data_IF_994708762170
#
_entry.id   IF_994708762170
#
_cell.length_a   1.000
_cell.length_b   1.000
_cell.length_c   1.000
_cell.angle_alpha   90.00
_cell.angle_beta   90.00
_cell.angle_gamma   90.00
#
_symmetry.space_group_name_H-M   'P 1'
#
loop_
_entity.id
_entity.type
_entity.pdbx_description
1 polymer ?
#
# COMPACT_ATOMS: atom_id res chain seq x y z
N UNK A 1 -10.01 -0.39 -5.10
CA UNK A 1 -9.92 -1.46 -3.95
C UNK A 1 -8.58 -1.51 -4.52
N UNK A 2 -7.58 -1.37 -3.36
CA UNK A 2 -6.36 -2.02 -3.89
C UNK A 2 -5.51 -1.72 -2.68
N UNK A 3 -3.66 -1.61 -2.90
CA UNK A 3 -2.89 -1.80 -2.08
C UNK A 3 -2.47 -0.19 -1.83
N UNK A 4 -1.62 0.67 -0.88
CA UNK A 4 -1.42 1.83 -1.41
C UNK A 4 0.04 1.83 -0.81
N UNK A 5 1.15 1.93 -1.06
CA UNK A 5 2.82 1.71 -0.39
C UNK A 5 2.70 3.63 -0.28
N UNK A 6 3.22 3.38 0.85
CA UNK A 6 3.74 4.83 1.42
C UNK A 6 5.70 4.48 2.23
N UNK A 7 6.00 5.37 1.96
CA UNK A 7 7.89 5.29 2.92
C UNK A 7 8.46 4.76 1.76
N UNK A 8 9.65 5.28 2.14
CA UNK A 8 11.36 4.43 1.49
C UNK A 8 11.53 3.70 0.50
N UNK A 9 10.71 2.32 1.09
CA UNK A 9 10.92 1.41 0.30
C UNK A 9 10.15 1.34 -0.97
N UNK A 10 9.02 1.72 -0.71
CA UNK A 10 8.16 2.08 -1.71
C UNK A 10 8.82 2.77 -3.29
N UNK A 11 9.38 3.93 -2.96
CA UNK A 11 9.95 4.62 -3.88
C UNK A 11 11.31 3.98 -4.25
N UNK A 12 11.94 3.22 -3.76
CA UNK A 12 13.44 2.96 -4.28
C UNK A 12 13.38 1.41 -5.00
N UNK A 13 12.13 0.86 -4.43
CA UNK A 13 12.72 -0.97 -5.33
C UNK A 13 11.36 -0.72 -5.83
N UNK A 14 11.20 -0.63 -7.46
CA UNK A 14 10.60 -0.85 -8.55
C UNK A 14 9.93 -2.66 -8.36
N UNK A 15 11.51 -3.53 -8.41
CA UNK A 15 11.09 -4.80 -7.79
C UNK A 15 10.06 -5.24 -6.76
N UNK A 16 10.41 -4.33 -5.99
CA UNK A 16 9.80 -5.53 -4.31
C UNK A 16 8.18 -4.49 -4.26
N UNK A 17 7.69 -3.37 -5.28
CA UNK A 17 6.22 -3.33 -5.11
C UNK A 17 5.88 -3.96 -6.05
N UNK A 18 6.31 -4.38 -7.48
CA UNK A 18 5.54 -5.25 -8.41
C UNK A 18 5.49 -6.54 -7.41
N UNK A 19 6.68 -7.67 -7.71
CA UNK A 19 6.33 -8.57 -6.41
C UNK A 19 5.47 -8.43 -5.62
N UNK A 20 5.10 -7.38 -4.59
CA UNK A 20 4.33 -7.49 -3.76
C UNK A 20 3.21 -7.23 -4.59
N UNK A 21 2.55 -6.31 -5.05
CA UNK A 21 1.56 -6.66 -6.03
C UNK A 21 0.70 -7.88 -6.87
N UNK A 22 1.82 -8.60 -7.29
CA UNK A 22 1.61 -10.03 -7.96
C UNK A 22 1.46 -11.04 -6.32
N UNK A 23 2.38 -11.07 -5.61
CA UNK A 23 1.82 -11.97 -3.87
C UNK A 23 0.17 -11.89 -3.95
N UNK A 24 0.04 -10.45 -3.43
CA UNK A 24 -1.25 -9.99 -3.11
C UNK A 24 -2.21 -10.36 -4.11
N UNK A 25 -1.77 -10.51 -5.21
CA UNK A 25 -2.78 -10.41 -6.81
C UNK A 25 -3.66 -8.89 -6.43
N UNK A 26 -3.27 -7.85 -5.96
CA UNK A 26 -3.92 -6.90 -5.88
C UNK A 26 -3.48 -5.00 -6.17
N UNK A 27 -4.18 -4.53 -7.48
CA UNK A 27 -3.28 -3.12 -7.77
C UNK A 27 -2.60 -2.60 -6.63
N UNK A 28 -1.62 -2.46 -6.67
CA UNK A 28 -0.55 -1.19 -5.78
C UNK A 28 -0.28 -0.33 -6.34
N UNK A 29 -0.66 1.30 -5.44
CA UNK A 29 -0.15 2.41 -5.86
C UNK A 29 0.56 2.80 -4.59
N UNK A 30 1.58 4.22 -5.43
CA UNK A 30 2.69 4.36 -4.39
C UNK A 30 2.07 5.92 -4.55
N UNK A 31 2.02 6.27 -3.26
CA UNK A 31 1.49 7.55 -2.46
C UNK A 31 3.07 8.83 -2.71
N UNK A 32 2.62 10.05 -3.48
CA UNK A 32 3.28 10.51 -3.86
C UNK A 32 3.94 11.62 -2.54
N UNK A 33 3.29 11.68 -1.76
CA UNK A 33 4.08 12.47 -0.66
C UNK A 33 5.08 12.02 0.12
N UNK A 34 6.15 12.51 0.17
CA UNK A 34 7.70 11.83 0.95
C UNK A 34 6.84 12.01 2.85
N UNK A 35 6.54 12.76 3.25
CA UNK A 35 5.71 13.24 4.31
C UNK A 35 4.38 12.87 4.80
N UNK A 36 4.24 11.83 3.97
CA UNK A 36 2.58 10.95 4.17
C UNK A 36 2.01 11.71 5.89
N UNK A 37 2.47 11.16 6.70
CA UNK A 37 1.95 11.56 8.01
C UNK A 37 2.04 12.92 8.35
N UNK A 38 2.91 13.49 7.88
CA UNK A 38 2.75 15.36 8.03
C UNK A 38 1.81 15.79 7.56
N UNK A 39 1.30 14.83 6.24
CA UNK A 39 0.21 15.75 5.12
C UNK A 39 -0.99 15.17 5.72
N UNK A 40 -1.19 14.30 6.57
CA UNK A 40 -2.48 13.89 6.94
C UNK A 40 -2.70 14.86 8.25
N UNK A 41 -1.42 14.74 9.11
CA UNK A 41 -1.49 15.73 10.12
C UNK A 41 -2.32 17.36 10.10
N UNK A 42 -1.82 17.68 8.88
CA UNK A 42 -2.45 19.03 8.30
C UNK A 42 -3.75 18.67 7.84
N UNK A 43 -4.04 18.04 7.25
CA UNK A 43 -5.62 17.99 6.61
C UNK A 43 -6.10 17.92 8.00
N UNK A 44 -5.87 17.27 9.18
CA UNK A 44 -7.00 16.87 10.41
C UNK A 44 -6.73 18.49 10.71
N UNK A 45 -5.65 18.92 11.14
CA UNK A 45 -5.41 20.64 11.43
C UNK A 45 -6.23 21.38 10.79
N UNK A 46 -6.07 21.33 9.37
CA UNK A 46 -7.17 22.17 8.57
C UNK A 46 -8.76 21.72 8.52
N UNK A 47 -9.28 21.04 9.05
CA UNK A 47 -10.14 20.82 9.39
C UNK A 47 -10.56 20.76 10.44
N UNK A 48 -10.31 20.71 12.00
CA UNK A 48 -10.54 21.26 12.88
C UNK A 48 -10.36 23.11 13.30
N UNK A 49 -9.53 23.63 12.18
CA UNK A 49 -9.63 24.94 12.21
C UNK A 49 -10.98 25.50 11.45
N UNK A 50 -11.82 24.56 10.61
CA UNK A 50 -12.80 25.08 10.22
C UNK A 50 -12.69 25.28 8.69
N UNK A 51 -11.58 25.21 7.87
CA UNK A 51 -11.43 25.69 6.67
C UNK A 51 -11.67 24.58 5.87
N UNK A 52 -11.95 23.03 6.14
CA UNK A 52 -12.66 21.97 5.27
C UNK A 52 -14.07 21.40 6.69
N UNK A 53 -15.15 21.20 5.84
CA UNK A 53 -16.23 20.82 6.79
C UNK A 53 -15.79 19.50 7.31
N UNK A 54 -15.52 18.37 6.40
CA UNK A 54 -14.97 17.03 6.83
C UNK A 54 -13.63 16.99 6.35
N UNK A 55 -12.65 16.11 7.24
CA UNK A 55 -11.27 15.41 6.23
C UNK A 55 -11.46 14.89 5.25
N UNK A 56 -12.29 14.61 4.25
CA UNK A 56 -12.66 13.82 3.52
C UNK A 56 -12.36 15.53 2.59
N UNK A 57 -12.99 16.03 2.73
CA UNK A 57 -12.77 17.69 2.05
C UNK A 57 -11.62 17.74 1.90
N UNK A 58 -11.04 17.76 3.41
CA UNK A 58 -9.37 18.43 2.93
C UNK A 58 -8.70 17.60 2.47
N UNK A 59 -8.66 15.90 2.61
CA UNK A 59 -8.11 15.54 1.60
C UNK A 59 -7.91 15.16 0.17
N UNK A 60 -9.43 15.45 -0.49
CA UNK A 60 -9.90 16.09 -1.79
C UNK A 60 -9.26 16.90 -2.30
N UNK A 61 -8.80 18.27 -1.66
CA UNK A 61 -7.92 19.32 -1.87
C UNK A 61 -6.94 19.96 -1.35
N UNK A 62 -5.87 18.71 -0.57
CA UNK A 62 -4.75 18.46 -0.14
C UNK A 62 -4.01 17.44 -0.45
N UNK A 63 -4.49 16.48 -1.08
CA UNK A 63 -4.18 15.32 -1.59
C UNK A 63 -3.38 15.71 -2.16
N UNK A 64 -2.10 14.37 -2.77
CA UNK A 64 -1.53 14.33 -3.89
C UNK A 64 -1.47 13.47 -4.39
N UNK A 65 -2.18 12.75 -4.39
CA UNK A 65 -2.66 11.69 -5.62
C UNK A 65 -0.99 10.52 -5.46
N UNK A 66 -0.96 9.24 -6.22
CA UNK A 66 -0.44 8.49 -6.35
C UNK A 66 0.82 8.61 -7.59
N UNK A 67 1.91 8.62 -7.37
CA UNK A 67 3.00 8.61 -8.75
C UNK A 67 3.31 7.58 -9.19
N UNK A 68 3.18 6.30 -9.12
CA UNK A 68 3.09 5.08 -10.14
C UNK A 68 1.94 4.34 -9.32
N UNK A 69 1.65 3.58 -10.15
CA UNK A 69 0.56 2.42 -10.16
C UNK A 69 1.57 0.78 -10.40
N UNK A 70 1.05 -0.70 -9.77
CA UNK A 70 1.61 -1.52 -10.20
C UNK A 70 0.05 -2.44 -10.40
N UNK A 71 0.51 -3.06 -11.58
CA UNK A 71 -1.06 -4.22 -11.72
C UNK A 71 -0.26 -5.43 -11.66
N UNK A 72 -1.17 -6.71 -10.96
CA UNK A 72 -0.29 -8.03 -10.53
C UNK A 72 -0.12 -8.66 -12.39
N UNK A 73 0.78 -9.13 -12.38
CA UNK A 73 1.08 -10.18 -13.72
C UNK A 73 0.44 -11.44 -13.42
N UNK A 74 -0.47 -11.49 -13.90
CA UNK A 74 -1.21 -13.25 -13.86
C UNK A 74 -0.74 -14.18 -13.86
N UNK A 75 0.81 -14.74 -14.68
CA UNK A 75 1.26 -15.80 -14.30
C UNK A 75 2.33 -15.40 -13.18
N UNK A 76 2.79 -14.68 -12.88
CA UNK A 76 3.77 -14.19 -11.29
C UNK A 76 2.42 -14.78 -10.30
N UNK A 77 1.29 -14.22 -10.26
CA UNK A 77 0.72 -14.04 -9.35
C UNK A 77 0.07 -16.08 -8.57
N UNK A 78 0.09 -16.69 -9.78
CA UNK A 78 -0.32 -18.05 -9.94
C UNK A 78 0.65 -18.39 -9.37
N UNK A 79 2.05 -18.62 -9.59
CA UNK A 79 3.46 -18.60 -8.78
C UNK A 79 3.26 -18.51 -7.85
N UNK A 80 3.13 -17.13 -7.16
CA UNK A 80 3.44 -16.76 -5.63
C UNK A 80 2.37 -17.64 -4.99
N UNK A 81 0.97 -17.70 -5.67
CA UNK A 81 -0.29 -18.10 -4.90
C UNK A 81 0.38 -19.46 -4.09
N UNK A 82 0.81 -20.03 -5.10
CA UNK A 82 1.56 -21.83 -4.71
C UNK A 82 2.76 -22.06 -3.86
N UNK A 83 3.53 -20.50 -3.96
CA UNK A 83 4.36 -20.48 -2.59
C UNK A 83 3.81 -20.05 -2.18
N UNK A 84 2.97 -19.05 -1.62
CA UNK A 84 2.39 -18.89 0.00
C UNK A 84 1.63 -19.37 0.62
N UNK A 85 1.31 -21.15 -0.26
CA UNK A 85 0.37 -21.95 0.64
C UNK A 85 1.74 -22.49 1.33
N UNK A 86 2.75 -22.93 0.12
CA UNK A 86 4.07 -24.05 0.78
C UNK A 86 4.31 -23.02 2.13
N UNK A 87 4.14 -21.66 2.16
CA UNK A 87 4.58 -20.65 3.08
C UNK A 87 3.93 -21.02 4.11
N UNK A 88 2.75 -20.84 4.69
CA UNK A 88 1.51 -21.29 5.00
C UNK A 88 1.63 -22.27 5.71
N UNK A 89 1.86 -23.27 5.37
CA UNK A 89 2.14 -24.83 5.71
C UNK A 89 3.13 -25.32 6.82
N UNK A 90 4.21 -24.31 6.02
CA UNK A 90 5.54 -24.58 7.05
C UNK A 90 5.04 -23.82 8.57
N UNK A 91 4.49 -22.03 7.87
CA UNK A 91 4.30 -21.52 9.35
C UNK A 91 3.59 -22.23 10.23
N UNK A 92 2.48 -22.57 9.75
CA UNK A 92 1.66 -23.77 10.87
C UNK A 92 2.30 -24.51 11.29
N UNK A 93 2.95 -25.35 10.90
CA UNK A 93 4.17 -26.50 11.25
C UNK A 93 4.91 -26.13 12.12
N UNK A 94 5.67 -24.74 12.06
CA UNK A 94 6.66 -23.86 12.98
C UNK A 94 5.59 -23.79 14.42
N UNK A 95 4.89 -23.05 13.93
CA UNK A 95 3.85 -22.32 14.82
C UNK A 95 2.70 -23.00 15.79
N UNK A 96 2.49 -23.99 15.17
CA UNK A 96 1.19 -24.96 16.06
C UNK A 96 1.96 -26.35 16.70
N UNK A 97 2.54 -26.91 15.52
CA UNK A 97 2.84 -28.79 15.80
C UNK A 97 3.97 -28.84 15.93
N UNK A 98 5.15 -28.13 16.21
CA UNK A 98 6.25 -28.15 17.43
C UNK A 98 6.19 -27.72 18.58
#
# INVERSE_FOLDING_TARGET
KGLIGLGGVAKKSSFIMQMMADVMNMPLRIHSSEQACASGAAMFAATAAGLYPAVEDAMAAMGTGFEKEYHPEPKRAAIFQQRFQKFTNLSDLVENKF
#
